data_IF_680206701485
#
_entry.id   IF_680206701485
#
_cell.length_a   1.000
_cell.length_b   1.000
_cell.length_c   1.000
_cell.angle_alpha   90.00
_cell.angle_beta   90.00
_cell.angle_gamma   90.00
#
_symmetry.space_group_name_H-M   'P 1'
#
loop_
_entity.id
_entity.type
_entity.pdbx_description
1 polymer ?
#
# COMPACT_ATOMS: atom_id res chain seq x y z
N UNK A 1 -31.75 22.66 -10.47
CA UNK A 1 -30.57 21.44 -10.66
C UNK A 1 -30.40 21.65 -9.20
N UNK A 2 -30.71 20.61 -8.41
CA UNK A 2 -29.69 20.52 -7.26
C UNK A 2 -28.33 20.25 -7.54
N UNK A 3 -27.30 20.62 -7.35
CA UNK A 3 -25.86 20.88 -7.24
C UNK A 3 -25.60 19.44 -6.96
N UNK A 4 -24.97 18.73 -7.60
CA UNK A 4 -24.44 16.57 -6.42
C UNK A 4 -23.32 17.64 -5.67
N UNK A 5 -23.91 17.01 -5.06
CA UNK A 5 -22.72 17.36 -3.34
C UNK A 5 -21.45 16.36 -4.26
N UNK A 6 -20.21 16.94 -3.64
CA UNK A 6 -18.81 16.29 -4.29
C UNK A 6 -18.05 15.54 -2.74
N UNK A 7 -17.36 14.77 -3.30
CA UNK A 7 -16.92 14.09 -2.54
C UNK A 7 -15.32 15.02 -1.97
N UNK A 8 -14.98 14.54 -0.62
CA UNK A 8 -13.71 14.88 -0.02
C UNK A 8 -12.59 14.37 -0.08
N UNK A 9 -11.83 13.49 -0.66
CA UNK A 9 -10.83 12.61 -0.46
C UNK A 9 -9.49 13.99 0.42
N UNK A 10 -9.14 12.81 1.85
CA UNK A 10 -7.74 13.18 2.29
C UNK A 10 -6.77 12.18 1.66
N UNK A 11 -5.62 12.87 1.05
CA UNK A 11 -4.45 12.24 0.56
C UNK A 11 -4.98 11.73 -0.91
N UNK A 12 -4.38 11.92 -1.87
CA UNK A 12 -4.19 11.86 -3.37
C UNK A 12 -3.92 10.31 -3.63
N UNK A 13 -4.95 9.97 -4.43
CA UNK A 13 -5.40 8.55 -5.20
C UNK A 13 -5.36 9.22 -6.91
N UNK A 14 -4.37 8.61 -7.45
CA UNK A 14 -4.73 8.61 -8.99
C UNK A 14 -5.38 7.93 -9.63
N UNK A 15 -5.87 6.95 -9.01
CA UNK A 15 -7.22 5.97 -9.62
C UNK A 15 -8.67 6.32 -9.48
N UNK A 16 -8.81 6.93 -8.17
CA UNK A 16 -9.88 7.92 -7.65
C UNK A 16 -9.76 9.02 -8.40
N UNK A 17 -8.91 9.58 -8.60
CA UNK A 17 -8.65 11.22 -9.19
C UNK A 17 -9.01 11.01 -11.37
N UNK A 18 -8.22 9.64 -11.31
CA UNK A 18 -8.83 9.23 -12.68
C UNK A 18 -10.64 8.88 -13.13
N UNK A 19 -11.06 8.24 -12.30
CA UNK A 19 -12.11 7.92 -12.56
C UNK A 19 -13.22 9.49 -12.37
N UNK A 20 -12.68 10.36 -11.34
CA UNK A 20 -12.98 12.10 -11.34
C UNK A 20 -13.25 12.31 -12.67
N UNK A 21 -12.02 12.35 -13.62
CA UNK A 21 -11.79 12.99 -14.68
C UNK A 21 -12.90 12.56 -15.83
N UNK A 22 -12.65 11.11 -15.98
CA UNK A 22 -13.13 10.25 -16.72
C UNK A 22 -15.06 10.40 -16.71
N UNK A 23 -15.64 10.36 -15.44
CA UNK A 23 -16.96 10.97 -15.22
C UNK A 23 -17.26 12.05 -15.07
N UNK A 24 -16.70 13.44 -14.93
CA UNK A 24 -16.66 14.73 -15.03
C UNK A 24 -17.30 14.88 -13.88
N UNK A 25 -17.05 14.06 -12.23
CA UNK A 25 -17.48 14.17 -11.19
C UNK A 25 -16.63 15.11 -10.36
N UNK A 26 -17.20 16.68 -9.71
CA UNK A 26 -16.49 17.79 -8.92
C UNK A 26 -15.72 16.18 -7.88
N UNK A 27 -14.83 17.16 -7.44
CA UNK A 27 -14.05 16.39 -6.10
C UNK A 27 -12.95 17.55 -5.21
N UNK A 28 -12.85 17.09 -4.59
CA UNK A 28 -12.08 17.98 -3.35
C UNK A 28 -10.63 16.70 -2.85
N UNK A 29 -9.82 17.31 -2.71
CA UNK A 29 -8.95 16.78 -3.16
C UNK A 29 -7.68 17.32 -2.02
N UNK A 30 -7.69 16.94 -0.60
CA UNK A 30 -6.70 17.50 0.81
C UNK A 30 -5.33 16.67 0.22
N UNK A 31 -3.99 17.12 -0.22
CA UNK A 31 -2.98 16.67 -0.15
C UNK A 31 -1.89 17.60 0.75
N UNK A 32 -0.90 16.57 1.40
CA UNK A 32 0.38 16.81 2.09
C UNK A 32 1.66 16.80 1.26
N UNK A 33 2.83 17.36 2.38
CA UNK A 33 3.79 18.02 1.99
C UNK A 33 4.67 16.71 0.73
N UNK A 34 4.58 15.87 0.79
CA UNK A 34 4.76 14.62 0.03
C UNK A 34 4.55 15.25 -1.34
N UNK A 35 3.29 15.55 -1.43
CA UNK A 35 2.83 15.73 -2.99
C UNK A 35 3.30 17.43 -3.50
N UNK A 36 3.30 18.15 -2.69
CA UNK A 36 3.75 19.47 -2.90
C UNK A 36 5.07 19.32 -3.55
N UNK A 37 5.95 18.81 -2.41
CA UNK A 37 7.46 18.65 -2.66
C UNK A 37 8.16 17.75 -4.24
N UNK A 38 6.86 16.60 -4.33
CA UNK A 38 7.28 15.73 -5.56
C UNK A 38 6.28 16.20 -6.96
N UNK A 39 5.82 16.89 -6.87
CA UNK A 39 4.22 17.53 -7.59
C UNK A 39 3.18 16.40 -7.48
N UNK A 40 2.23 17.24 -7.60
CA UNK A 40 0.60 16.60 -7.72
C UNK A 40 0.80 15.98 -9.30
N UNK A 41 0.36 14.85 -8.79
CA UNK A 41 -0.06 14.60 -10.59
C UNK A 41 -1.63 14.99 -11.28
N UNK A 42 -1.00 15.15 -12.96
CA UNK A 42 -1.93 15.90 -13.43
C UNK A 42 -3.57 15.59 -13.06
N UNK A 43 -4.15 16.81 -12.13
CA UNK A 43 -5.42 16.89 -11.72
C UNK A 43 -5.94 17.28 -13.01
N UNK A 44 -7.90 16.39 -12.92
CA UNK A 44 -8.67 16.60 -14.07
C UNK A 44 -9.19 18.27 -13.63
N UNK A 45 -9.50 19.03 -14.43
CA UNK A 45 -10.67 20.32 -14.42
C UNK A 45 -11.68 20.12 -13.23
N UNK A 46 -12.15 18.95 -13.16
CA UNK A 46 -13.23 18.90 -11.95
C UNK A 46 -12.85 18.77 -10.26
N UNK A 47 -11.44 18.43 -10.28
CA UNK A 47 -10.64 18.55 -8.90
C UNK A 47 -10.46 19.36 -8.79
N UNK A 48 -10.87 20.08 -7.28
CA UNK A 48 -9.92 21.16 -6.71
C UNK A 48 -9.37 20.85 -5.20
N UNK A 49 -7.64 21.00 -5.52
CA UNK A 49 -6.61 20.40 -4.50
C UNK A 49 -6.74 21.29 -3.71
N UNK A 50 -6.75 20.83 -2.18
CA UNK A 50 -6.49 21.77 -1.34
C UNK A 50 -5.32 21.36 0.06
N UNK A 51 -4.20 22.48 0.22
CA UNK A 51 -2.92 21.96 0.41
C UNK A 51 -2.89 22.12 2.15
N UNK A 52 -2.28 20.97 2.97
CA UNK A 52 -2.38 20.85 4.12
C UNK A 52 -0.97 20.27 4.79
N UNK A 53 -0.14 21.10 5.86
CA UNK A 53 0.72 20.47 6.48
C UNK A 53 0.48 19.33 7.02
N UNK A 54 -0.42 18.79 7.34
CA UNK A 54 -0.62 17.61 8.01
C UNK A 54 -1.92 17.03 7.49
N UNK A 55 -1.99 16.10 6.41
CA UNK A 55 -3.61 15.55 6.22
C UNK A 55 -3.97 14.49 7.19
N UNK A 56 -3.05 14.53 8.61
CA UNK A 56 -3.15 13.17 9.86
C UNK A 56 -3.86 14.11 10.68
N UNK A 57 -3.85 15.40 10.44
CA UNK A 57 -4.92 16.05 11.40
C UNK A 57 -6.24 17.03 11.23
N UNK A 58 -6.97 16.46 11.76
CA UNK A 58 -8.73 17.04 11.25
C UNK A 58 -8.57 18.71 11.69
N UNK A 59 -8.19 19.09 12.89
CA UNK A 59 -8.08 20.49 12.43
C UNK A 59 -6.85 21.21 11.92
N UNK A 60 -5.44 20.83 11.52
CA UNK A 60 -5.20 20.85 10.13
C UNK A 60 -6.16 20.78 8.78
N UNK A 61 -6.69 19.96 8.84
CA UNK A 61 -7.72 20.09 7.51
C UNK A 61 -8.54 20.94 7.28
N UNK A 62 -9.24 21.26 8.54
CA UNK A 62 -10.96 22.10 8.32
C UNK A 62 -9.97 23.49 8.24
N UNK A 63 -8.79 23.54 8.89
CA UNK A 63 -8.51 25.21 9.07
C UNK A 63 -8.10 25.18 6.62
N UNK A 64 -7.35 24.10 6.40
CA UNK A 64 -7.39 24.43 5.10
C UNK A 64 -8.51 24.52 4.65
N UNK A 65 -9.61 24.05 4.55
CA UNK A 65 -10.82 24.19 3.86
C UNK A 65 -11.40 25.39 4.10
N UNK A 66 -11.32 25.76 5.12
CA UNK A 66 -11.75 27.06 5.85
C UNK A 66 -11.19 28.07 5.06
N UNK A 67 -9.89 27.74 4.72
CA UNK A 67 -8.58 28.93 4.33
C UNK A 67 -8.94 28.80 2.59
N UNK A 68 -9.81 28.04 1.99
CA UNK A 68 -10.17 27.54 0.69
C UNK A 68 -11.46 28.54 0.47
N UNK A 69 -12.14 28.17 1.30
CA UNK A 69 -13.28 29.19 1.29
C UNK A 69 -14.41 28.17 0.94
N UNK A 70 -14.00 26.72 1.70
CA UNK A 70 -15.07 25.28 1.77
C UNK A 70 -15.28 25.40 3.26
N UNK A 71 -15.34 25.74 4.32
CA UNK A 71 -15.03 25.34 5.35
C UNK A 71 -17.11 25.63 5.84
N UNK A 72 -17.94 25.66 4.50
CA UNK A 72 -19.50 25.95 5.33
C UNK A 72 -19.62 25.05 4.05
N UNK A 73 -18.89 24.16 3.01
CA UNK A 73 -19.60 23.52 2.18
C UNK A 73 -19.98 21.59 2.52
N UNK A 74 -21.32 21.30 2.02
CA UNK A 74 -21.45 20.01 2.35
C UNK A 74 -20.58 18.81 1.36
N UNK A 75 -19.96 18.18 2.01
CA UNK A 75 -20.14 16.90 0.81
C UNK A 75 -20.61 15.93 1.27
N UNK A 76 -20.38 14.75 0.03
CA UNK A 76 -21.41 13.86 -0.35
C UNK A 76 -20.66 13.08 0.68
N UNK A 77 -19.66 12.95 0.73
CA UNK A 77 -18.91 12.16 2.00
C UNK A 77 -17.15 12.40 1.78
N UNK A 78 -16.87 12.26 3.23
CA UNK A 78 -15.21 12.45 3.60
C UNK A 78 -14.33 11.10 3.37
N UNK A 79 -13.41 10.79 2.89
CA UNK A 79 -12.72 9.43 2.63
C UNK A 79 -11.32 9.57 2.34
N UNK A 80 -10.98 8.38 2.36
CA UNK A 80 -9.16 8.13 2.29
C UNK A 80 -8.88 7.03 2.04
N UNK A 81 -7.49 6.91 0.88
CA UNK A 81 -6.86 5.89 0.81
C UNK A 81 -5.35 5.68 1.15
N UNK A 82 -5.36 6.55 2.16
CA UNK A 82 -4.29 6.79 3.09
C UNK A 82 -4.27 6.17 4.43
N UNK A 83 -3.62 4.98 4.62
CA UNK A 83 -3.38 4.33 5.85
C UNK A 83 -3.51 5.18 6.94
N UNK A 84 -2.87 6.41 7.00
CA UNK A 84 -2.14 6.95 8.45
C UNK A 84 -3.52 8.01 8.67
N UNK A 85 -4.09 8.59 7.81
CA UNK A 85 -5.28 9.22 7.77
C UNK A 85 -6.57 8.42 8.07
N UNK A 86 -6.75 7.37 8.07
CA UNK A 86 -7.87 6.91 8.45
C UNK A 86 -8.90 7.62 9.18
N UNK A 87 -8.37 7.08 11.11
CA UNK A 87 -9.41 7.63 12.21
C UNK A 87 -9.43 9.23 11.94
N UNK A 88 -8.49 10.11 11.26
CA UNK A 88 -9.06 11.47 11.30
C UNK A 88 -9.87 11.97 9.88
N UNK A 89 -10.13 10.89 8.85
CA UNK A 89 -11.31 11.04 8.16
C UNK A 89 -12.45 10.70 8.74
N UNK A 90 -12.36 9.93 9.93
CA UNK A 90 -13.65 9.63 10.52
C UNK A 90 -14.24 10.79 11.60
N UNK A 91 -12.92 11.13 11.78
CA UNK A 91 -13.20 12.69 12.80
C UNK A 91 -13.90 13.42 11.85
N UNK A 92 -13.07 14.11 11.18
CA UNK A 92 -13.81 14.88 9.52
C UNK A 92 -15.27 14.59 9.43
N UNK A 93 -15.38 13.53 9.00
CA UNK A 93 -16.71 13.11 8.70
C UNK A 93 -17.83 13.55 9.45
N UNK A 94 -17.53 13.24 10.66
CA UNK A 94 -18.84 13.45 12.20
C UNK A 94 -18.67 15.33 11.70
N UNK A 95 -17.09 15.74 12.14
CA UNK A 95 -17.24 17.49 12.25
C UNK A 95 -18.07 18.19 10.99
N UNK A 96 -17.91 17.59 10.23
CA UNK A 96 -18.41 18.21 8.49
C UNK A 96 -20.09 17.67 8.92
N UNK A 97 -20.54 16.69 9.48
CA UNK A 97 -21.92 16.25 9.07
C UNK A 97 -22.31 15.90 7.75
N UNK A 98 -20.84 14.84 7.59
CA UNK A 98 -21.35 14.11 6.37
C UNK A 98 -20.72 12.44 6.53
N UNK A 99 -21.34 11.20 5.26
CA UNK A 99 -21.22 10.53 5.38
C UNK A 99 -19.50 9.85 5.57
N UNK A 100 -19.11 8.65 6.00
CA UNK A 100 -17.95 8.68 6.28
C UNK A 100 -17.69 7.18 7.26
N UNK A 101 -16.55 6.65 7.37
CA UNK A 101 -16.21 5.68 7.99
C UNK A 101 -16.23 6.13 9.53
N UNK A 102 -17.07 5.26 10.24
CA UNK A 102 -16.97 5.85 12.00
C UNK A 102 -15.99 5.96 12.58
N UNK A 103 -15.57 6.43 13.20
CA UNK A 103 -14.08 6.51 14.49
C UNK A 103 -14.28 5.27 15.22
N UNK A 104 -15.18 4.38 15.27
CA UNK A 104 -15.34 3.05 16.09
C UNK A 104 -14.57 2.10 14.93
N UNK A 105 -14.83 2.04 13.79
CA UNK A 105 -14.59 0.92 12.95
C UNK A 105 -12.92 2.00 12.46
N UNK A 106 -13.04 2.47 11.99
CA UNK A 106 -11.61 3.41 11.95
C UNK A 106 -10.17 2.97 12.70
N UNK A 107 -10.87 3.31 14.32
CA UNK A 107 -9.81 2.23 15.13
C UNK A 107 -9.53 1.30 15.09
N UNK A 108 -11.05 0.42 14.74
CA UNK A 108 -10.52 -1.31 14.50
C UNK A 108 -10.16 -1.75 13.32
N UNK A 109 -10.10 -1.14 12.26
CA UNK A 109 -8.86 -1.33 11.24
C UNK A 109 -7.60 -0.88 11.26
N UNK A 110 -7.99 0.20 12.48
CA UNK A 110 -6.08 0.28 12.35
C UNK A 110 -5.07 -0.10 13.35
N UNK A 111 -5.86 -0.54 14.34
CA UNK A 111 -5.58 -1.42 15.74
C UNK A 111 -5.25 -3.08 14.87
N UNK A 112 -4.02 -3.58 14.88
CA UNK A 112 -3.91 -5.06 14.39
C UNK A 112 -4.62 -5.92 15.35
N UNK A 113 -4.45 -5.81 16.98
CA UNK A 113 -4.29 -6.79 18.29
C UNK A 113 -6.45 -6.16 18.49
N UNK A 114 -6.70 -5.10 18.04
CA UNK A 114 -8.71 -4.96 18.11
C UNK A 114 -9.17 -5.95 16.82
N UNK A 115 -8.40 -5.63 15.89
CA UNK A 115 -8.63 -6.75 14.74
C UNK A 115 -8.93 -8.09 15.22
N UNK A 116 -7.83 -8.48 15.66
CA UNK A 116 -7.64 -9.86 15.64
C UNK A 116 -8.99 -10.27 17.21
N UNK A 117 -8.93 -9.41 18.06
CA UNK A 117 -9.40 -10.12 19.28
C UNK A 117 -11.28 -9.68 18.48
N UNK A 118 -11.62 -8.98 17.61
CA UNK A 118 -13.02 -9.01 16.96
C UNK A 118 -13.03 -9.81 15.80
N UNK A 119 -12.46 -9.90 15.43
CA UNK A 119 -12.69 -11.77 14.32
C UNK A 119 -12.42 -12.88 15.44
N UNK A 120 -11.49 -12.96 16.24
CA UNK A 120 -11.24 -14.31 17.23
C UNK A 120 -13.09 -14.10 18.34
N UNK A 121 -13.59 -12.99 18.54
CA UNK A 121 -14.64 -13.19 19.04
C UNK A 121 -15.92 -13.65 18.48
N UNK A 122 -15.80 -13.82 16.88
CA UNK A 122 -16.57 -14.20 16.06
C UNK A 122 -16.29 -15.87 15.83
N UNK A 123 -15.09 -16.45 16.25
CA UNK A 123 -14.95 -17.73 15.85
C UNK A 123 -14.18 -18.03 14.98
N UNK A 124 -13.36 -16.83 14.31
CA UNK A 124 -12.40 -16.71 12.97
C UNK A 124 -11.26 -17.37 13.47
N UNK A 125 -10.68 -18.04 12.86
CA UNK A 125 -9.39 -18.53 13.05
C UNK A 125 -8.36 -16.90 13.07
N UNK A 126 -7.19 -17.16 13.53
CA UNK A 126 -6.09 -16.23 13.98
C UNK A 126 -5.22 -16.02 14.91
N UNK A 127 -4.21 -15.36 14.86
CA UNK A 127 -2.71 -15.31 15.51
C UNK A 127 -3.29 -15.18 17.04
N UNK A 128 -2.72 -15.96 18.26
CA UNK A 128 -3.09 -15.12 19.27
C UNK A 128 -2.14 -14.18 19.43
N UNK A 129 -2.26 -13.03 20.32
CA UNK A 129 -1.33 -12.03 20.62
C UNK A 129 -1.34 -11.75 22.06
N UNK A 130 0.11 -10.50 22.42
CA UNK A 130 -0.06 -10.43 23.64
C UNK A 130 0.53 -8.55 23.13
N UNK A 131 0.10 -7.45 23.91
CA UNK A 131 0.38 -6.27 23.87
C UNK A 131 1.40 -5.95 24.37
N UNK A 132 2.39 -4.84 23.99
CA UNK A 132 3.40 -4.07 24.44
C UNK A 132 2.76 -3.06 24.64
N UNK A 133 2.28 -2.56 25.81
CA UNK A 133 1.86 -0.97 26.04
C UNK A 133 2.68 0.17 25.38
N UNK A 134 3.60 0.25 25.90
CA UNK A 134 4.97 0.97 25.59
C UNK A 134 6.13 0.26 25.85
N UNK A 135 6.52 0.37 24.42
CA UNK A 135 8.06 -0.30 23.94
C UNK A 135 9.23 0.37 24.84
N UNK A 136 9.30 1.63 25.53
CA UNK A 136 9.94 1.84 26.60
C UNK A 136 9.40 1.09 28.24
N UNK A 137 8.57 1.02 28.59
CA UNK A 137 8.55 0.09 29.32
C UNK A 137 10.14 -0.64 29.79
N UNK A 138 10.18 -0.97 30.97
CA UNK A 138 11.44 -1.45 31.51
C UNK A 138 11.22 -2.93 31.62
N UNK A 139 10.04 -3.54 32.05
CA UNK A 139 9.76 -4.72 32.37
C UNK A 139 8.55 -5.27 30.60
N UNK A 140 9.55 -6.31 30.12
CA UNK A 140 9.05 -7.00 29.01
C UNK A 140 8.84 -8.13 29.17
N UNK A 141 7.46 -8.68 28.57
CA UNK A 141 6.87 -9.69 29.06
C UNK A 141 7.75 -11.19 28.36
N UNK A 142 7.61 -12.10 28.90
CA UNK A 142 7.72 -13.15 28.43
C UNK A 142 7.42 -13.59 27.55
N UNK A 143 8.00 -14.27 26.02
CA UNK A 143 7.18 -14.47 24.76
C UNK A 143 6.34 -15.75 24.87
N UNK A 144 4.71 -15.87 25.28
CA UNK A 144 4.29 -17.05 25.32
C UNK A 144 3.66 -18.13 24.12
N UNK A 145 4.88 -18.37 23.08
CA UNK A 145 4.77 -18.72 22.21
C UNK A 145 5.86 -19.49 21.68
N UNK A 146 6.19 -20.67 20.73
CA UNK A 146 7.47 -20.69 20.63
C UNK A 146 8.10 -20.29 18.80
N UNK A 147 7.41 -19.56 18.40
CA UNK A 147 7.42 -18.20 17.69
C UNK A 147 6.64 -17.41 17.36
N UNK A 148 7.24 -15.96 17.49
CA UNK A 148 5.98 -14.77 17.37
C UNK A 148 6.93 -13.91 15.93
N UNK A 149 5.93 -12.54 16.09
CA UNK A 149 6.08 -11.57 15.43
C UNK A 149 5.46 -10.87 16.21
N UNK A 150 6.82 -9.33 16.76
CA UNK A 150 6.24 -8.09 16.67
C UNK A 150 6.20 -7.11 15.84
N UNK A 151 5.44 -6.76 16.29
CA UNK A 151 5.26 -5.24 15.09
C UNK A 151 4.87 -4.17 15.56
N UNK A 152 4.15 -2.73 15.40
CA UNK A 152 3.57 -1.77 15.81
C UNK A 152 2.24 -2.16 15.74
N UNK A 153 0.95 -2.12 16.76
CA UNK A 153 -0.50 -1.51 16.51
C UNK A 153 -0.75 -1.27 15.33
N UNK A 154 -0.76 0.22 14.77
CA UNK A 154 -0.82 0.75 13.91
C UNK A 154 0.19 0.69 12.57
N UNK A 155 1.15 -0.38 12.53
CA UNK A 155 1.65 -0.10 11.55
C UNK A 155 1.67 -0.61 10.29
N UNK A 156 2.38 -0.55 9.21
CA UNK A 156 2.02 -1.16 7.87
C UNK A 156 3.59 -1.00 7.24
N UNK A 157 3.30 -1.85 6.02
CA UNK A 157 4.81 -2.10 5.15
C UNK A 157 5.57 -2.81 5.97
N UNK A 158 5.55 -3.82 6.73
CA UNK A 158 6.48 -4.35 7.45
C UNK A 158 7.19 -3.55 8.64
N UNK A 159 7.61 -2.13 8.85
CA UNK A 159 8.32 -1.12 9.30
C UNK A 159 8.03 -1.70 10.81
N UNK A 160 9.07 -1.80 11.30
CA UNK A 160 9.66 -2.20 12.85
C UNK A 160 9.32 -3.64 13.10
N UNK A 161 9.21 -4.49 12.25
CA UNK A 161 8.80 -5.66 12.59
C UNK A 161 9.86 -6.93 12.29
N UNK A 162 9.90 -7.75 13.37
CA UNK A 162 10.85 -9.00 13.54
C UNK A 162 10.40 -9.84 13.89
N UNK A 163 10.74 -11.22 13.34
CA UNK A 163 10.31 -12.30 14.26
C UNK A 163 11.49 -12.82 15.44
N UNK A 164 10.77 -12.93 15.94
CA UNK A 164 11.03 -13.57 17.60
C UNK A 164 11.21 -14.76 17.97
N UNK A 165 11.96 -15.75 18.41
CA UNK A 165 11.92 -17.38 18.82
C UNK A 165 12.38 -17.29 20.45
N UNK A 166 12.42 -16.63 21.44
CA UNK A 166 12.83 -16.35 22.66
C UNK A 166 12.48 -14.68 23.21
N UNK A 167 12.02 -15.02 24.50
CA UNK A 167 12.12 -13.57 25.49
C UNK A 167 13.28 -13.29 25.34
N UNK A 168 14.57 -13.43 25.18
CA UNK A 168 16.10 -12.56 24.53
C UNK A 168 15.80 -11.83 23.15
N UNK A 169 15.21 -12.87 22.62
CA UNK A 169 15.44 -11.90 21.09
C UNK A 169 14.15 -11.07 20.76
N UNK A 170 12.60 -11.60 22.04
CA UNK A 170 11.81 -10.16 22.19
C UNK A 170 12.78 -8.98 22.52
N UNK A 171 13.36 -9.13 23.65
CA UNK A 171 14.16 -7.97 24.16
C UNK A 171 15.25 -7.84 23.36
N UNK A 172 15.94 -7.96 22.44
CA UNK A 172 16.87 -7.75 21.70
C UNK A 172 15.61 -6.82 20.44
N UNK A 173 14.98 -7.36 19.82
CA UNK A 173 14.57 -6.43 18.86
C UNK A 173 13.43 -5.11 19.98
N UNK A 174 12.73 -5.05 20.82
CA UNK A 174 12.83 -3.81 21.21
C UNK A 174 13.67 -3.05 22.15
N UNK A 175 14.77 -3.50 22.01
CA UNK A 175 15.88 -2.53 22.15
C UNK A 175 16.39 -1.94 20.50
N UNK A 176 16.44 -2.37 19.72
CA UNK A 176 16.31 -1.92 18.53
C UNK A 176 15.62 -1.40 17.95
N UNK A 177 14.28 -1.54 17.93
CA UNK A 177 13.19 -0.54 17.73
C UNK A 177 13.25 0.88 18.34
N UNK A 178 13.79 0.79 19.82
CA UNK A 178 13.71 1.98 20.84
C UNK A 178 14.84 2.86 20.23
N UNK A 179 16.45 2.16 19.53
CA UNK A 179 17.53 2.81 19.15
C UNK A 179 16.99 3.03 17.64
N UNK A 180 16.24 2.66 16.73
CA UNK A 180 15.64 3.54 15.80
C UNK A 180 15.07 4.69 15.59
N UNK A 181 14.77 4.79 16.96
CA UNK A 181 13.34 6.02 16.68
C UNK A 181 12.33 5.72 15.63
N UNK A 182 11.23 6.15 16.54
CA UNK A 182 9.83 5.79 15.60
C UNK A 182 8.84 7.08 16.24
N UNK A 183 7.34 6.56 16.19
CA UNK A 183 6.62 7.45 16.81
C UNK A 183 6.04 6.31 17.02
N UNK A 184 5.84 4.90 17.02
CA UNK A 184 5.23 4.25 17.36
C UNK A 184 5.63 3.82 19.24
N UNK A 185 4.80 3.63 19.88
CA UNK A 185 4.90 2.88 20.94
C UNK A 185 4.40 1.81 21.83
N UNK A 186 2.88 1.55 21.27
CA UNK A 186 2.07 0.49 21.19
C UNK A 186 2.76 -0.81 20.63
N UNK A 187 3.04 -1.78 20.76
CA UNK A 187 3.40 -3.00 20.06
C UNK A 187 2.79 -4.47 19.99
N UNK A 188 1.84 -5.01 19.06
CA UNK A 188 1.77 -6.71 19.15
C UNK A 188 3.08 -7.69 18.61
N UNK A 189 3.03 -8.63 19.80
CA UNK A 189 3.66 -9.88 19.71
C UNK A 189 2.82 -10.72 19.15
N UNK A 190 2.82 -11.25 17.86
CA UNK A 190 1.29 -12.41 17.10
C UNK A 190 2.18 -13.49 17.22
N UNK A 191 1.55 -15.21 17.60
CA UNK A 191 1.98 -16.19 17.27
C UNK A 191 2.70 -16.03 16.05
N UNK A 192 3.37 -16.36 15.60
CA UNK A 192 3.90 -16.98 14.04
C UNK A 192 3.05 -17.91 13.38
N UNK A 193 2.66 -17.34 12.20
CA UNK A 193 1.42 -18.09 11.27
C UNK A 193 2.50 -18.98 10.20
N UNK A 194 2.11 -20.23 10.18
CA UNK A 194 2.62 -21.08 9.16
C UNK A 194 1.83 -20.72 7.88
N UNK A 195 2.47 -20.96 6.63
CA UNK A 195 2.19 -20.98 5.39
C UNK A 195 1.92 -20.04 4.18
N UNK A 196 1.20 -19.94 3.41
CA UNK A 196 1.37 -19.35 2.41
C UNK A 196 0.49 -18.09 2.38
N UNK A 197 1.38 -16.42 2.58
CA UNK A 197 0.52 -15.34 2.89
C UNK A 197 -0.55 -14.86 1.40
N UNK A 198 -1.51 -14.86 1.49
CA UNK A 198 -3.11 -14.73 0.89
C UNK A 198 -3.42 -13.09 1.34
N UNK A 199 -3.37 -12.52 -0.13
CA UNK A 199 -4.33 -11.29 -0.44
C UNK A 199 -5.45 -11.68 -0.79
N UNK A 200 -6.20 -10.77 -0.04
CA UNK A 200 -7.59 -10.17 -0.50
C UNK A 200 -7.86 -9.14 -0.79
N UNK A 201 -8.24 -8.90 -2.19
CA UNK A 201 -8.58 -7.11 -2.30
C UNK A 201 -10.36 -6.97 -2.91
N UNK A 202 -11.17 -6.31 -2.73
CA UNK A 202 -12.07 -6.21 -2.70
C UNK A 202 -13.13 -5.45 -2.01
N UNK A 203 -14.27 -5.00 -2.59
CA UNK A 203 -15.00 -4.27 -2.65
C UNK A 203 -16.57 -4.54 -1.53
N UNK A 204 -17.09 -3.76 -0.74
CA UNK A 204 -18.21 -4.34 0.06
C UNK A 204 -18.86 -3.00 -0.24
N UNK A 205 -20.22 -3.28 -0.28
CA UNK A 205 -21.59 -2.52 -0.55
C UNK A 205 -22.98 -2.91 0.10
N UNK A 206 -23.06 -1.79 0.72
CA UNK A 206 -24.11 -2.36 1.59
C UNK A 206 -24.08 -3.83 2.61
N UNK A 207 -22.61 -4.02 3.13
CA UNK A 207 -22.89 -5.16 4.05
C UNK A 207 -22.14 -6.69 2.76
N UNK A 208 -22.86 -6.36 1.74
CA UNK A 208 -22.19 -7.71 0.75
C UNK A 208 -20.84 -7.23 0.06
N UNK A 209 -20.33 -8.57 -0.04
CA UNK A 209 -19.34 -8.20 -1.13
C UNK A 209 -19.50 -7.99 -2.55
N UNK A 210 -19.43 -7.25 -3.27
CA UNK A 210 -19.43 -7.23 -4.32
C UNK A 210 -18.95 -8.00 -5.81
N UNK A 211 -17.35 -7.64 -4.75
CA UNK A 211 -16.17 -7.89 -5.72
C UNK A 211 -15.29 -8.96 -4.72
N UNK A 212 -14.06 -9.86 -5.16
CA UNK A 212 -13.31 -10.05 -4.24
C UNK A 212 -12.40 -10.92 -5.61
N UNK A 213 -11.21 -10.84 -5.27
CA UNK A 213 -9.58 -11.02 -5.58
C UNK A 213 -9.08 -11.64 -5.06
N UNK A 214 -8.33 -12.99 -5.11
CA UNK A 214 -7.47 -13.90 -4.18
C UNK A 214 -6.37 -13.89 -4.96
N UNK A 215 -5.39 -13.46 -4.03
CA UNK A 215 -3.72 -13.98 -4.41
C UNK A 215 -2.61 -14.23 -3.86
N UNK A 216 -1.73 -14.31 -4.06
CA UNK A 216 -0.81 -15.19 -3.04
C UNK A 216 0.64 -14.56 -3.03
N UNK A 217 1.33 -13.92 -2.41
CA UNK A 217 2.48 -13.88 -2.56
C UNK A 217 3.54 -15.06 -2.69
N UNK A 218 4.74 -14.99 -3.58
CA UNK A 218 5.36 -15.98 -3.77
C UNK A 218 6.13 -16.30 -2.95
N UNK A 219 6.73 -14.92 -1.45
CA UNK A 219 7.22 -15.05 -0.58
C UNK A 219 6.37 -14.60 0.84
N UNK A 220 6.66 -14.72 1.76
CA UNK A 220 5.83 -14.15 2.77
C UNK A 220 6.57 -12.59 2.47
N UNK A 221 5.57 -11.42 3.09
CA UNK A 221 6.09 -10.34 3.38
C UNK A 221 7.87 -10.14 4.04
N UNK A 222 7.52 -10.81 5.48
CA UNK A 222 8.85 -10.92 6.44
C UNK A 222 9.88 -11.12 5.86
N UNK A 223 9.62 -12.72 5.46
CA UNK A 223 10.85 -13.56 4.61
C UNK A 223 11.02 -12.73 3.57
N UNK A 224 10.95 -11.69 2.56
CA UNK A 224 11.17 -10.76 1.70
C UNK A 224 12.24 -10.05 2.43
N UNK A 225 11.72 -9.31 3.45
CA UNK A 225 12.47 -8.30 4.08
C UNK A 225 13.35 -9.05 5.12
N UNK A 226 13.36 -10.15 5.73
CA UNK A 226 14.22 -10.81 6.10
C UNK A 226 15.14 -11.19 5.43
N UNK A 227 15.39 -12.01 3.99
CA UNK A 227 15.67 -12.29 2.61
C UNK A 227 16.65 -11.50 1.59
N UNK A 228 16.40 -10.45 1.57
CA UNK A 228 16.65 -9.57 0.66
C UNK A 228 15.66 -9.89 -1.01
N UNK A 229 14.86 -10.60 -0.74
CA UNK A 229 14.16 -11.21 -1.73
C UNK A 229 13.54 -10.08 -2.35
N UNK A 230 12.65 -10.16 -3.56
CA UNK A 230 12.34 -9.27 -4.92
C UNK A 230 10.71 -9.83 -4.06
N UNK A 231 9.92 -8.96 -4.16
CA UNK A 231 8.33 -8.99 -3.92
C UNK A 231 7.28 -9.54 -4.56
N UNK A 232 6.71 -10.35 -4.61
CA UNK A 232 5.94 -11.05 -5.94
C UNK A 232 4.81 -11.87 -5.34
N UNK A 233 3.77 -11.34 -6.09
CA UNK A 233 2.65 -11.69 -6.24
C UNK A 233 1.67 -12.26 -7.41
N UNK A 234 1.04 -13.49 -7.34
CA UNK A 234 0.09 -13.12 -8.15
C UNK A 234 -1.46 -13.49 -8.12
N UNK A 235 -2.53 -13.04 -8.86
CA UNK A 235 -4.11 -13.18 -8.56
C UNK A 235 -4.26 -14.87 -8.89
N UNK A 236 -5.16 -15.54 -8.06
CA UNK A 236 -5.81 -16.55 -8.74
C UNK A 236 -6.44 -16.45 -9.68
N UNK A 237 -7.28 -17.66 -10.21
CA UNK A 237 -8.03 -17.60 -11.63
C UNK A 237 -9.55 -18.78 -11.24
N UNK A 238 -10.21 -17.65 -11.54
CA UNK A 238 -11.49 -18.08 -10.56
C UNK A 238 -12.03 -19.42 -10.88
N UNK A 239 -12.00 -19.43 -12.41
CA UNK A 239 -12.47 -20.83 -13.18
C UNK A 239 -11.66 -22.41 -12.59
N UNK A 240 -10.04 -22.23 -12.51
CA UNK A 240 -8.85 -23.23 -12.24
C UNK A 240 -8.49 -23.47 -11.29
N UNK A 241 -8.55 -21.85 -10.44
CA UNK A 241 -8.34 -22.14 -8.54
C UNK A 241 -9.92 -22.05 -7.90
N UNK A 242 -10.76 -21.73 -8.58
CA UNK A 242 -12.10 -21.93 -7.63
C UNK A 242 -12.01 -21.96 -5.92
N UNK A 243 -10.90 -23.60 -5.96
CA UNK A 243 -11.01 -23.99 -3.95
C UNK A 243 -10.08 -22.51 -3.79
N UNK A 244 -9.29 -21.56 -3.68
CA UNK A 244 -8.95 -20.62 -3.33
C UNK A 244 -10.12 -19.59 -2.64
N UNK A 245 -10.53 -19.39 -3.56
CA UNK A 245 -12.06 -18.47 -3.51
C UNK A 245 -12.33 -18.90 -2.50
N UNK A 246 -13.23 -20.37 -2.63
CA UNK A 246 -13.85 -20.98 -1.96
C UNK A 246 -13.44 -20.88 -0.40
N UNK A 247 -12.05 -21.22 -0.24
CA UNK A 247 -11.73 -20.86 1.40
C UNK A 247 -11.68 -19.81 1.85
N UNK A 248 -11.00 -18.76 0.91
CA UNK A 248 -11.18 -17.19 1.45
C UNK A 248 -12.27 -16.57 1.82
N UNK A 249 -13.13 -16.73 0.62
CA UNK A 249 -14.40 -15.86 1.07
C UNK A 249 -15.52 -16.07 2.31
N UNK A 250 -15.46 -17.43 2.83
CA UNK A 250 -16.36 -17.22 4.12
C UNK A 250 -15.22 -16.46 5.25
N UNK A 251 -14.18 -16.89 5.72
CA UNK A 251 -13.59 -15.98 6.46
C UNK A 251 -13.66 -14.38 6.09
N UNK A 252 -13.18 -13.83 4.65
CA UNK A 252 -13.68 -12.22 4.48
C UNK A 252 -14.62 -12.23 4.89
N UNK A 253 -15.74 -12.50 4.43
CA UNK A 253 -17.43 -12.08 4.77
C UNK A 253 -17.34 -11.99 6.10
N UNK A 254 -16.99 -12.90 7.32
CA UNK A 254 -16.99 -12.81 8.47
C UNK A 254 -16.36 -12.01 9.26
N UNK A 255 -14.85 -11.96 8.85
CA UNK A 255 -14.16 -11.35 9.47
C UNK A 255 -14.30 -9.35 8.76
N UNK A 256 -14.96 -9.24 7.59
CA UNK A 256 -15.31 -7.84 7.21
C UNK A 256 -16.85 -7.79 8.29
N UNK A 257 -18.03 -8.73 8.61
CA UNK A 257 -18.91 -8.51 9.42
C UNK A 257 -18.80 -7.96 10.74
N UNK A 258 -17.74 -8.71 11.75
CA UNK A 258 -16.65 -8.43 12.70
C UNK A 258 -16.11 -7.13 13.07
N UNK A 259 -15.24 -6.78 11.91
CA UNK A 259 -14.93 -5.57 11.50
C UNK A 259 -15.71 -3.96 11.29
N UNK A 260 -17.21 -5.19 11.01
CA UNK A 260 -18.29 -3.66 11.14
C UNK A 260 -17.77 -2.87 9.55
N UNK A 261 -17.36 -3.30 8.46
CA UNK A 261 -17.25 -2.62 7.45
C UNK A 261 -18.51 -3.01 6.58
N UNK A 262 -19.30 -2.35 6.21
CA UNK A 262 -20.55 -1.78 5.37
C UNK A 262 -20.12 -1.37 3.70
N UNK A 263 -19.42 -0.40 3.79
CA UNK A 263 -18.71 0.24 2.36
C UNK A 263 -17.95 0.55 2.76
N UNK A 264 -16.82 0.04 1.50
CA UNK A 264 -15.49 0.06 1.14
C UNK A 264 -14.71 -0.15 0.16
N UNK A 265 -13.49 -0.09 -0.08
CA UNK A 265 -12.20 -1.34 -0.91
C UNK A 265 -11.72 -1.42 0.64
N UNK A 266 -11.42 -3.17 0.48
CA UNK A 266 -10.51 -3.39 1.18
C UNK A 266 -9.57 -4.57 0.81
N UNK A 267 -8.45 -4.59 1.82
CA UNK A 267 -6.85 -5.51 1.43
C UNK A 267 -7.21 -6.10 2.98
N UNK A 268 -7.37 -7.20 2.48
CA UNK A 268 -7.25 -8.19 3.92
C UNK A 268 -5.83 -9.02 3.49
N UNK A 269 -5.27 -9.35 4.50
CA UNK A 269 -4.06 -10.58 4.28
C UNK A 269 -4.91 -11.81 5.23
N UNK A 270 -4.37 -12.83 5.18
CA UNK A 270 -4.90 -14.15 5.35
C UNK A 270 -3.46 -15.47 5.15
N UNK A 271 -3.74 -16.09 6.16
CA UNK A 271 -2.79 -17.34 6.10
C UNK A 271 -3.45 -18.29 5.72
N UNK A 272 -2.49 -19.24 4.72
CA UNK A 272 -3.64 -20.18 4.07
C UNK A 272 -2.14 -21.61 4.81
N UNK A 273 -2.97 -22.79 5.40
CA UNK A 273 -1.38 -23.84 5.51
C UNK A 273 -2.53 -25.08 5.64
N UNK A 274 -2.23 -25.76 5.15
CA UNK A 274 -2.80 -27.00 5.12
C UNK A 274 -4.15 -27.45 5.09
N UNK A 275 -4.75 -26.61 4.25
CA UNK A 275 -6.37 -25.89 3.56
C UNK A 275 -7.05 -25.65 4.64
N UNK A 276 -6.00 -24.78 5.87
CA UNK A 276 -7.22 -24.07 7.09
C UNK A 276 -6.77 -22.67 6.24
N UNK A 277 -7.49 -21.66 6.46
CA UNK A 277 -7.53 -19.96 6.11
C UNK A 277 -7.68 -19.42 7.48
N UNK A 278 -6.76 -18.46 7.79
CA UNK A 278 -6.75 -17.75 9.01
C UNK A 278 -6.41 -16.02 8.50
N UNK A 279 -7.17 -15.46 9.64
CA UNK A 279 -7.16 -14.28 9.33
C UNK A 279 -5.87 -13.22 9.82
N UNK A 280 -5.38 -12.48 8.94
CA UNK A 280 -4.45 -11.57 9.79
C UNK A 280 -4.15 -10.42 10.19
N UNK A 281 -4.61 -9.35 9.03
CA UNK A 281 -5.19 -8.21 9.07
C UNK A 281 -6.27 -7.47 7.42
N UNK A 282 -6.65 -6.67 8.29
CA UNK A 282 -7.31 -5.61 6.84
C UNK A 282 -7.08 -4.29 7.16
N UNK A 283 -7.19 -3.67 6.03
CA UNK A 283 -7.47 -2.39 5.75
C UNK A 283 -8.45 -1.45 5.11
N UNK A 284 -8.85 -0.90 5.30
CA UNK A 284 -9.75 -0.29 5.11
C UNK A 284 -9.63 0.68 3.57
N UNK A 285 -8.76 -0.34 2.38
CA UNK A 285 -8.38 0.27 1.84
C UNK A 285 -7.84 -0.68 0.54
N UNK A 286 -7.89 0.03 -0.94
CA UNK A 286 -6.84 -1.06 -1.37
C UNK A 286 -5.18 -1.38 -1.10
N UNK A 287 -4.86 -2.41 -1.66
CA UNK A 287 -3.30 -2.77 -1.30
C UNK A 287 -2.83 -2.19 -2.18
N UNK A 288 -1.82 -2.34 -1.65
CA UNK A 288 -0.18 -1.66 -2.77
C UNK A 288 -0.09 -1.99 -3.77
N UNK A 289 0.16 -1.62 -5.01
CA UNK A 289 -0.08 -2.16 -6.34
C UNK A 289 -0.68 -3.56 -6.59
N UNK A 290 -2.69 -3.53 -6.26
CA UNK A 290 -3.26 -3.75 -6.55
C UNK A 290 -4.41 -3.29 -7.69
N UNK A 291 -4.05 -2.47 -7.88
CA UNK A 291 -5.62 -1.68 -9.10
C UNK A 291 -5.29 -2.60 -10.27
N UNK A 292 -3.68 -2.41 -10.77
CA UNK A 292 -3.61 -2.43 -12.18
C UNK A 292 -3.59 -4.10 -12.23
N UNK A 293 -3.29 -5.34 -11.07
CA UNK A 293 -3.33 -6.39 -11.19
C UNK A 293 -4.81 -6.83 -11.25
N UNK A 294 -5.71 -6.35 -10.42
CA UNK A 294 -6.90 -6.54 -10.62
C UNK A 294 -7.45 -6.06 -11.90
N UNK A 295 -6.83 -4.83 -12.48
CA UNK A 295 -8.02 -4.14 -13.31
C UNK A 295 -7.41 -5.06 -14.81
N UNK A 296 -6.40 -5.71 -14.29
CA UNK A 296 -5.96 -6.54 -15.72
C UNK A 296 -6.39 -7.91 -15.46
N UNK A 297 -6.68 -8.60 -14.46
CA UNK A 297 -6.71 -9.60 -14.16
C UNK A 297 -8.35 -10.12 -14.63
N UNK A 298 -9.25 -8.89 -13.95
CA UNK A 298 -10.77 -9.24 -13.43
C UNK A 298 -11.45 -7.84 -14.27
N UNK A 299 -11.02 -6.96 -14.72
CA UNK A 299 -11.34 -5.76 -15.71
C UNK A 299 -12.21 -4.66 -14.38
N UNK A 300 -12.01 -4.87 -13.43
CA UNK A 300 -12.45 -4.32 -12.68
C UNK A 300 -11.57 -2.82 -11.75
N UNK A 301 -11.91 -1.49 -11.87
CA UNK A 301 -11.62 -0.30 -11.60
C UNK A 301 -12.09 0.06 -10.48
N UNK A 302 -11.21 -0.48 -9.23
CA UNK A 302 -10.90 0.08 -8.03
C UNK A 302 -11.15 1.42 -7.75
N UNK A 303 -10.89 2.33 -8.10
CA UNK A 303 -10.40 3.66 -8.43
C UNK A 303 -12.03 4.21 -8.35
N UNK A 304 -12.74 3.57 -9.90
CA UNK A 304 -13.99 4.28 -9.90
C UNK A 304 -15.29 3.52 -8.73
N UNK A 305 -14.43 1.95 -7.90
CA UNK A 305 -15.75 1.50 -7.03
C UNK A 305 -15.56 2.32 -6.15
N UNK A 306 -14.01 2.66 -5.59
CA UNK A 306 -14.46 3.89 -4.88
C UNK A 306 -15.24 5.17 -5.14
N UNK A 307 -14.94 5.77 -6.03
CA UNK A 307 -15.40 6.95 -6.22
C UNK A 307 -17.03 6.94 -6.21
N UNK A 308 -17.75 5.67 -6.41
CA UNK A 308 -18.98 5.55 -6.58
C UNK A 308 -19.57 5.52 -4.98
N UNK A 309 -18.90 4.78 -4.36
CA UNK A 309 -19.02 4.43 -2.65
C UNK A 309 -18.95 6.08 -2.72
N UNK A 310 -17.97 6.82 -2.65
CA UNK A 310 -18.18 8.42 -1.85
C UNK A 310 -19.21 8.88 -2.45
N UNK A 311 -20.01 8.23 -3.52
CA UNK A 311 -20.95 9.95 -3.75
C UNK A 311 -21.62 8.65 -3.17
N UNK A 312 -21.93 7.93 -2.43
CA UNK A 312 -23.15 6.59 -2.05
C UNK A 312 -24.41 6.34 -2.93
N UNK A 313 -23.15 5.62 -4.29
CA UNK A 313 -23.87 5.08 -5.32
C UNK A 313 -23.02 3.61 -5.06
N UNK A 314 -23.85 2.67 -5.84
CA UNK A 314 -23.64 1.18 -5.93
C UNK A 314 -22.61 1.29 -7.01
N UNK A 315 -21.12 0.36 -6.67
CA UNK A 315 -20.14 0.28 -7.30
C UNK A 315 -20.60 -0.64 -8.49
N UNK A 316 -19.72 -0.29 -9.61
CA UNK A 316 -19.98 -1.24 -11.10
C UNK A 316 -18.51 -2.30 -10.71
N UNK A 317 -19.15 -3.12 -10.40
CA UNK A 317 -18.01 -3.94 -10.38
C UNK A 317 -17.98 -5.33 -11.39
N UNK A 318 -18.49 -5.05 -12.30
CA UNK A 318 -18.48 -6.32 -13.86
C UNK A 318 -17.15 -7.03 -13.99
N UNK A 319 -16.85 -8.33 -13.48
CA UNK A 319 -15.86 -9.17 -13.79
C UNK A 319 -15.46 -9.34 -15.22
N UNK A 320 -14.44 -9.33 -15.57
CA UNK A 320 -14.14 -9.84 -16.92
C UNK A 320 -13.26 -10.51 -16.87
N UNK A 321 -13.03 -11.27 -16.41
CA UNK A 321 -11.89 -12.13 -16.28
C UNK A 321 -11.09 -12.63 -17.25
N UNK A 322 -9.74 -12.60 -17.11
CA UNK A 322 -8.61 -12.73 -18.08
C UNK A 322 -8.11 -14.00 -17.62
N UNK A 323 -7.80 -14.96 -18.60
CA UNK A 323 -7.69 -16.52 -18.20
C UNK A 323 -5.95 -16.47 -18.12
N UNK A 324 -5.15 -17.52 -17.39
CA UNK A 324 -3.75 -17.53 -17.29
C UNK A 324 -3.57 -16.80 -15.66
N UNK A 325 -2.02 -16.65 -15.98
CA UNK A 325 -1.63 -15.45 -14.78
C UNK A 325 -1.53 -14.63 -14.54
N UNK A 326 -1.77 -13.97 -13.72
CA UNK A 326 -1.78 -11.87 -13.90
C UNK A 326 -1.01 -11.84 -12.11
N UNK A 327 0.47 -11.19 -12.19
CA UNK A 327 1.19 -11.49 -11.07
C UNK A 327 2.05 -9.43 -11.21
N UNK A 328 2.02 -9.48 -9.95
CA UNK A 328 3.06 -8.22 -9.84
C UNK A 328 4.35 -8.91 -9.47
N UNK A 329 5.61 -8.12 -9.66
CA UNK A 329 6.77 -7.77 -9.45
C UNK A 329 7.06 -6.94 -9.25
N UNK A 330 7.98 -6.37 -7.85
CA UNK A 330 8.51 -5.38 -7.58
C UNK A 330 10.33 -5.12 -8.00
N UNK A 331 10.47 -4.11 -8.57
CA UNK A 331 11.66 -3.97 -8.86
C UNK A 331 12.50 -3.28 -7.96
N UNK A 332 13.43 -3.31 -7.34
CA UNK A 332 14.41 -3.38 -6.08
C UNK A 332 15.56 -2.81 -6.88
N UNK A 333 16.54 -2.22 -6.00
CA UNK A 333 17.95 -1.37 -6.02
C UNK A 333 18.74 -1.79 -5.67
N UNK A 334 20.01 -1.58 -5.60
CA UNK A 334 20.86 -1.53 -4.57
C UNK A 334 20.72 0.27 -3.53
N UNK A 335 21.03 0.02 -2.78
CA UNK A 335 20.92 1.61 -1.53
C UNK A 335 21.73 3.02 -2.26
N UNK A 336 21.40 4.23 -2.46
CA UNK A 336 22.47 4.81 -3.13
C UNK A 336 21.13 6.21 -3.35
N UNK A 337 22.15 6.90 -4.72
CA UNK A 337 21.79 7.72 -5.44
C UNK A 337 21.46 7.13 -6.85
N UNK A 338 20.43 7.38 -7.21
CA UNK A 338 19.67 7.02 -8.93
C UNK A 338 20.39 7.54 -9.43
N UNK A 339 20.84 7.20 -10.97
CA UNK A 339 21.69 8.37 -11.62
C UNK A 339 21.32 7.77 -12.92
N UNK A 340 20.48 6.68 -12.82
CA UNK A 340 19.93 6.70 -14.70
C UNK A 340 18.86 5.12 -14.32
N UNK A 341 17.66 5.38 -14.83
CA UNK A 341 16.84 4.28 -15.02
C UNK A 341 16.22 3.94 -16.55
N UNK A 342 16.36 3.22 -16.99
CA UNK A 342 14.77 2.89 -18.18
C UNK A 342 14.00 3.68 -18.11
N UNK A 343 13.59 3.68 -19.28
CA UNK A 343 12.19 4.59 -19.25
C UNK A 343 11.23 3.51 -19.04
N UNK A 344 9.89 4.03 -18.61
CA UNK A 344 8.91 3.22 -19.04
C UNK A 344 8.50 2.16 -20.17
N UNK A 345 8.99 2.78 -21.57
CA UNK A 345 8.12 2.57 -22.66
C UNK A 345 9.48 1.76 -22.83
N UNK A 346 10.49 1.77 -22.57
CA UNK A 346 11.41 0.56 -23.12
C UNK A 346 11.28 -0.87 -22.03
N UNK A 347 10.63 -0.59 -20.40
CA UNK A 347 10.39 -1.31 -20.06
C UNK A 347 8.87 -2.28 -20.26
N UNK A 348 7.83 -1.28 -21.16
CA UNK A 348 6.51 -1.56 -21.19
C UNK A 348 6.91 -2.63 -22.70
N UNK A 349 8.35 -2.82 -23.62
CA UNK A 349 8.48 -3.03 -24.41
C UNK A 349 8.60 -4.39 -24.19
N UNK A 350 9.18 -5.22 -23.13
CA UNK A 350 9.26 -6.28 -22.58
C UNK A 350 8.09 -7.52 -22.66
N UNK A 351 8.45 -8.25 -23.46
CA UNK A 351 7.66 -9.67 -23.22
C UNK A 351 6.48 -10.03 -22.09
N UNK A 352 5.39 -9.92 -22.41
CA UNK A 352 4.30 -9.94 -20.77
C UNK A 352 4.13 -9.19 -20.07
N UNK A 353 4.81 -7.71 -20.46
CA UNK A 353 4.78 -6.52 -19.19
C UNK A 353 3.67 -5.99 -20.10
N UNK A 354 2.25 -5.84 -18.77
CA UNK A 354 1.57 -5.17 -19.55
C UNK A 354 0.99 -4.09 -18.33
N UNK A 355 1.61 -3.58 -17.33
CA UNK A 355 1.82 -2.23 -16.63
C UNK A 355 3.15 -1.73 -15.86
N UNK A 356 3.59 -1.10 -16.00
CA UNK A 356 5.32 -0.46 -15.55
C UNK A 356 4.90 0.33 -14.76
N UNK A 357 4.94 1.00 -13.71
CA UNK A 357 5.46 2.01 -12.53
C UNK A 357 7.01 2.10 -12.21
N UNK A 358 7.50 3.40 -12.88
CA UNK A 358 8.57 3.65 -11.67
C UNK A 358 9.01 5.03 -11.42
N UNK A 359 8.59 4.81 -9.78
CA UNK A 359 8.36 5.70 -8.57
C UNK A 359 9.38 6.65 -8.58
N UNK A 360 10.77 6.53 -8.84
CA UNK A 360 11.68 7.34 -8.17
C UNK A 360 12.11 7.92 -9.81
N UNK A 361 12.31 9.76 -9.71
CA UNK A 361 13.32 10.19 -10.85
C UNK A 361 14.48 10.28 -10.16
N UNK A 362 15.68 10.36 -11.13
CA UNK A 362 17.12 10.54 -10.79
C UNK A 362 17.54 12.04 -10.47
N UNK A 363 18.16 11.34 -9.17
CA UNK A 363 18.81 12.09 -8.26
C UNK A 363 17.89 11.55 -6.71
N UNK A 364 17.14 11.00 -6.73
CA UNK A 364 16.34 10.18 -5.62
C UNK A 364 17.45 9.57 -4.59
N UNK A 365 17.25 9.62 -3.67
CA UNK A 365 18.32 8.79 -2.50
C UNK A 365 17.55 7.71 -2.39
N UNK A 366 17.98 6.10 -2.34
CA UNK A 366 17.40 5.05 -2.84
C UNK A 366 17.99 4.06 -0.96
N UNK A 367 16.74 4.24 -0.18
CA UNK A 367 17.15 3.34 1.08
C UNK A 367 17.64 2.07 0.89
N UNK A 368 18.23 1.67 2.09
CA UNK A 368 18.31 0.29 1.62
C UNK A 368 17.47 -0.46 1.70
N UNK A 369 16.75 -1.09 0.72
CA UNK A 369 15.83 -1.99 0.64
C UNK A 369 15.09 -3.08 1.87
N UNK A 370 16.10 -3.21 2.87
CA UNK A 370 16.06 -4.13 4.18
C UNK A 370 15.34 -3.95 5.15
N UNK A 371 14.19 -3.29 5.06
CA UNK A 371 13.61 -1.87 6.21
C UNK A 371 12.27 -1.92 5.48
N UNK A 372 11.63 -1.91 5.29
CA UNK A 372 10.29 -2.53 4.90
C UNK A 372 10.27 -2.83 3.19
N UNK A 373 8.86 -2.96 3.21
CA UNK A 373 8.76 -3.89 2.03
C UNK A 373 7.74 -2.54 0.61
N UNK A 374 7.69 -1.52 1.25
CA UNK A 374 7.82 -0.34 0.36
C UNK A 374 8.92 0.39 -0.65
N UNK A 375 10.13 0.25 -0.18
CA UNK A 375 10.98 0.26 -0.79
C UNK A 375 11.64 -0.92 -2.35
N UNK A 376 11.26 0.03 -3.18
CA UNK A 376 11.40 -0.72 -4.24
C UNK A 376 11.41 0.80 -5.70
N UNK A 377 12.26 0.79 -6.83
CA UNK A 377 12.62 1.55 -7.98
C UNK A 377 11.11 1.87 -8.75
N UNK A 378 10.64 0.37 -8.66
CA UNK A 378 9.53 0.06 -9.63
C UNK A 378 8.68 -0.90 -9.14
N UNK A 379 7.62 -1.10 -10.18
CA UNK A 379 7.03 -2.30 -10.17
C UNK A 379 6.18 -2.54 -11.72
N UNK A 380 6.10 -3.42 -12.14
CA UNK A 380 5.59 -4.28 -13.20
C UNK A 380 4.28 -5.20 -13.21
N UNK A 381 3.68 -5.10 -13.88
CA UNK A 381 2.88 -6.42 -14.12
C UNK A 381 2.54 -7.47 -15.14
N UNK A 382 3.02 -8.73 -15.24
CA UNK A 382 2.95 -9.78 -16.05
C UNK A 382 2.07 -10.28 -15.93
N UNK A 383 1.86 -11.06 -17.63
CA UNK A 383 0.77 -11.80 -17.96
C UNK A 383 1.45 -12.98 -18.64
N UNK A 384 1.40 -14.00 -17.91
CA UNK A 384 1.48 -15.18 -19.06
C UNK A 384 0.34 -16.59 -18.81
N UNK A 385 0.83 -17.44 -19.62
CA UNK A 385 -0.38 -19.00 -19.90
C UNK A 385 0.05 -19.79 -18.43
N UNK A 386 0.99 -19.48 -17.91
CA UNK A 386 1.50 -20.68 -17.09
C UNK A 386 2.39 -19.96 -15.39
N UNK A 387 2.18 -19.67 -14.40
CA UNK A 387 2.81 -20.14 -13.12
C UNK A 387 4.69 -19.94 -13.62
N UNK A 388 5.39 -21.42 -14.04
CA UNK A 388 6.67 -21.33 -14.54
C UNK A 388 7.23 -20.05 -15.51
N UNK A 389 6.03 -19.86 -16.45
CA UNK A 389 6.50 -18.64 -17.59
C UNK A 389 6.27 -17.66 -16.77
N UNK A 390 5.32 -17.37 -15.92
CA UNK A 390 5.42 -16.10 -14.43
C UNK A 390 7.09 -15.80 -13.92
N UNK A 391 7.22 -16.77 -13.23
CA UNK A 391 8.72 -16.54 -12.45
C UNK A 391 9.70 -16.44 -13.57
N UNK A 392 9.91 -17.24 -14.82
CA UNK A 392 10.44 -16.86 -15.90
C UNK A 392 11.03 -15.37 -16.40
N UNK A 393 9.71 -14.88 -16.79
CA UNK A 393 9.71 -13.40 -17.12
C UNK A 393 9.74 -12.65 -15.80
N UNK A 394 9.34 -12.82 -14.91
CA UNK A 394 9.70 -12.24 -13.64
C UNK A 394 11.30 -12.13 -13.45
N UNK A 395 12.21 -12.84 -13.45
CA UNK A 395 13.60 -12.68 -13.52
C UNK A 395 14.18 -12.39 -14.86
N UNK A 396 13.89 -12.31 -15.81
CA UNK A 396 14.31 -11.59 -17.44
C UNK A 396 13.70 -10.23 -16.76
N UNK A 397 12.95 -9.78 -16.41
CA UNK A 397 12.28 -8.30 -16.40
C UNK A 397 13.96 -7.74 -15.23
N UNK A 398 13.71 -8.51 -13.88
CA UNK A 398 14.38 -8.06 -13.26
C UNK A 398 15.91 -8.23 -13.73
N UNK A 399 16.58 -8.87 -14.30
CA UNK A 399 17.56 -8.56 -14.44
C UNK A 399 17.61 -7.72 -16.05
N UNK A 400 16.94 -7.87 -16.88
CA UNK A 400 17.35 -6.38 -17.32
C UNK A 400 17.43 -5.46 -17.12
N UNK A 401 16.51 -5.25 -15.81
CA UNK A 401 16.49 -4.21 -15.33
C UNK A 401 17.50 -3.57 -15.00
N UNK A 402 18.32 -4.49 -13.66
CA UNK A 402 19.35 -4.57 -13.17
C UNK A 402 20.78 -3.81 -13.60
N UNK A 403 20.68 -4.59 -15.45
CA UNK A 403 21.75 -4.21 -15.83
C UNK A 403 21.89 -2.44 -16.59
N UNK A 404 20.24 -2.32 -16.66
CA UNK A 404 20.36 -0.53 -16.77
C UNK A 404 20.50 0.57 -15.72
N UNK A 405 19.94 0.16 -14.92
CA UNK A 405 19.76 0.73 -13.35
C UNK A 405 21.46 1.21 -13.40
N UNK A 406 21.68 2.54 -12.89
CA UNK A 406 22.79 3.20 -12.45
C UNK A 406 22.63 3.78 -10.91
N UNK A 407 22.83 3.18 -9.64
CA UNK A 407 22.92 3.76 -8.76
C UNK A 407 24.31 3.99 -8.08
N UNK A 408 24.63 4.92 -7.75
CA UNK A 408 25.84 5.90 -7.42
C UNK A 408 25.69 5.70 -5.78
N UNK A 409 26.47 4.51 -5.24
CA UNK A 409 26.94 3.98 -4.01
C UNK A 409 26.59 5.19 -2.93
N UNK A 410 26.24 5.77 -1.72
CA UNK A 410 25.92 6.46 -0.77
C UNK A 410 27.70 6.72 0.24
N UNK A 411 28.23 8.07 -0.19
CA UNK A 411 29.23 8.26 0.50
C UNK A 411 30.69 8.19 -0.93
N UNK A 412 29.80 7.96 -2.07
CA UNK A 412 31.19 7.82 -3.08
C UNK A 412 31.79 9.18 -3.11
N UNK A 413 33.02 9.32 -3.51
CA UNK A 413 33.94 10.87 -3.56
C UNK A 413 33.35 11.30 -4.78
N UNK A 414 34.05 12.45 -5.09
CA UNK A 414 33.80 13.15 -5.95
C UNK A 414 34.76 12.55 -7.05
N UNK A 415 35.41 11.99 -7.01
CA UNK A 415 37.02 11.90 -7.55
C UNK A 415 35.57 10.26 -8.36
N UNK A 416 35.56 9.71 -7.93
CA UNK A 416 34.98 8.28 -8.21
C UNK A 416 33.37 8.84 -9.21
N UNK A 417 32.89 9.43 -8.62
CA UNK A 417 31.75 9.97 -9.53
C UNK A 417 32.17 10.31 -10.98
N UNK A 418 33.26 11.53 -10.78
CA UNK A 418 33.76 11.85 -12.13
C UNK A 418 33.91 10.54 -13.34
N UNK A 419 35.00 9.61 -12.55
CA UNK A 419 35.24 8.51 -13.08
C UNK A 419 33.88 7.52 -13.77
N UNK A 420 32.93 7.52 -13.16
CA UNK A 420 32.09 6.74 -13.27
C UNK A 420 30.95 7.68 -14.28
N UNK A 421 30.77 9.33 -14.72
CA UNK A 421 30.15 9.72 -15.67
C UNK A 421 30.73 9.76 -17.08
N UNK A 422 32.34 9.59 -16.45
CA UNK A 422 33.19 9.55 -17.88
C UNK A 422 32.78 8.30 -18.50
N UNK A 423 32.72 7.13 -17.42
CA UNK A 423 32.54 5.43 -18.19
C UNK A 423 31.50 5.05 -18.77
N UNK A 424 30.61 5.97 -18.46
CA UNK A 424 29.07 5.77 -18.80
C UNK A 424 28.54 7.14 -20.16
N UNK A 425 30.13 7.64 -21.00
CA UNK A 425 29.89 8.93 -21.81
C UNK A 425 29.20 9.84 -21.71
N UNK A 426 28.65 10.25 -20.44
CA UNK A 426 28.32 11.73 -20.21
C UNK A 426 29.60 12.47 -20.47
N UNK A 427 29.32 13.67 -21.51
CA UNK A 427 30.48 14.89 -21.68
C UNK A 427 30.68 15.90 -20.70
N UNK A 428 31.22 15.44 -19.59
CA UNK A 428 31.17 16.23 -18.38
C UNK A 428 31.92 17.55 -18.66
N UNK A 429 32.28 18.15 -19.65
CA UNK A 429 32.14 19.40 -20.62
C UNK A 429 30.64 20.35 -20.68
N UNK A 430 29.88 19.55 -20.65
CA UNK A 430 28.43 20.06 -20.80
C UNK A 430 27.95 20.79 -19.26
N UNK A 431 28.45 20.31 -18.18
CA UNK A 431 28.18 20.57 -16.81
C UNK A 431 28.77 21.57 -16.34
N UNK A 432 30.04 22.42 -17.12
CA UNK A 432 31.01 23.16 -16.81
C UNK A 432 30.73 25.08 -17.33
N UNK A 433 29.38 25.06 -17.70
CA UNK A 433 29.03 25.82 -18.52
C UNK A 433 27.77 26.92 -18.26
N UNK A 434 27.61 26.59 -16.90
CA UNK A 434 26.63 27.40 -16.34
C UNK A 434 27.47 28.38 -15.61
N UNK A 435 27.45 29.32 -16.46
CA UNK A 435 27.60 30.50 -16.33
C UNK A 435 26.48 31.84 -15.58
N UNK A 436 26.47 31.82 -14.17
CA UNK A 436 25.47 32.58 -14.02
C UNK A 436 25.98 34.12 -14.95
N UNK A 437 25.17 34.25 -15.82
CA UNK A 437 25.13 36.08 -16.38
C UNK A 437 24.19 36.60 -14.89
N UNK A 438 25.07 37.34 -14.82
CA UNK A 438 25.29 38.74 -13.66
C UNK A 438 23.93 39.63 -14.32
N UNK A 439 23.52 40.10 -13.96
CA UNK A 439 22.45 41.17 -14.87
C UNK A 439 21.28 41.62 -13.43
#
# INVERSE_FOLDING_TARGET
>A
MTSRLRPLFVGVDRYVLRACGMRGIPAVVVYGPYWRDSGLPDLPDCVTPVFVENECSAEAVLTALTRAGLGEERFASVTTTNEYALINVAVLAQALGCPGISPAVAVRFRDKHLQKEAVRARGIPTARSIVLEDIHDDEIPELPFEAGVIKPVTGAATRQTATVRSTDELRQAVRRFRSEGGSARTFVVEEFQQGDEWLVDGVVHDGEIRFLSVAEYTHTCLSVVESQATMQDRRFDSATEAWAFRLAEPVVRAALEALDLTDGIFHMELFHHEGEVSFSECAARRGGFVQEQVECKFGVDLGDAALSLALGEAPDVTVRERPGIVGGTYITSPPGVLFGVPSQDEVMSLPNVEYVLLGHLVGASLPVSTSDTTKRVGEVVITTETLEEFHKRSEEVLAWFADRITVIPAGTKGRDLHRMQSALGYDTRLMSTYRREDG
#
